data_IF_045398440563
#
_entry.id   IF_045398440563
#
_cell.length_a   1.000
_cell.length_b   1.000
_cell.length_c   1.000
_cell.angle_alpha   90.00
_cell.angle_beta   90.00
_cell.angle_gamma   90.00
#
_symmetry.space_group_name_H-M   'P 1'
#
loop_
_entity.id
_entity.type
_entity.pdbx_description
1 polymer ?
#
# COMPACT_ATOMS: atom_id res chain seq x y z
N UNK A 1 -1.32 17.31 -10.53
CA UNK A 1 -2.52 16.30 -9.68
C UNK A 1 -1.97 16.95 -7.84
N UNK A 2 -2.90 17.22 -7.46
CA UNK A 2 -2.20 17.39 -5.91
C UNK A 2 -2.85 16.24 -5.40
N UNK A 3 -2.41 15.64 -4.58
CA UNK A 3 -3.28 14.42 -3.69
C UNK A 3 -3.04 15.22 -2.39
N UNK A 4 -4.01 15.88 -1.82
CA UNK A 4 -4.54 16.31 -0.48
C UNK A 4 -3.44 15.99 0.68
N UNK A 5 -3.62 14.33 0.68
CA UNK A 5 -3.22 13.36 2.15
C UNK A 5 -2.67 12.43 1.31
N UNK A 6 -1.56 12.39 1.19
CA UNK A 6 -1.02 10.67 1.03
C UNK A 6 0.07 10.90 2.10
N UNK A 7 -0.06 9.19 3.02
CA UNK A 7 0.87 9.11 3.39
C UNK A 7 1.97 7.82 2.82
N UNK A 8 3.36 7.76 3.45
CA UNK A 8 4.19 6.69 3.11
C UNK A 8 3.98 5.69 4.09
N UNK A 9 4.02 4.24 3.31
CA UNK A 9 3.94 3.07 4.24
C UNK A 9 4.94 2.64 3.89
N UNK A 10 5.05 1.18 4.15
CA UNK A 10 5.89 -0.31 3.71
C UNK A 10 4.46 -1.09 3.60
N UNK A 11 4.55 -1.60 2.35
CA UNK A 11 3.68 -2.72 1.98
C UNK A 11 3.63 -4.17 2.85
N UNK A 12 2.63 -4.45 3.56
CA UNK A 12 2.75 -5.94 4.11
C UNK A 12 2.76 -6.84 3.10
N UNK A 13 1.11 -7.21 2.33
CA UNK A 13 1.03 -8.17 2.44
C UNK A 13 -0.39 -7.63 1.06
N UNK A 14 -0.95 -8.39 0.37
CA UNK A 14 -1.96 -8.09 -0.41
C UNK A 14 -3.14 -9.46 -0.38
N UNK A 15 -3.95 -9.14 0.49
CA UNK A 15 -4.73 -10.42 1.06
C UNK A 15 -5.99 -11.13 -0.62
N UNK A 16 -6.20 -9.70 -1.21
CA UNK A 16 -7.11 -9.96 -2.22
C UNK A 16 -6.80 -9.04 -3.81
N UNK A 17 -7.04 -9.08 -4.73
CA UNK A 17 -7.05 -7.70 -5.77
C UNK A 17 -7.56 -6.35 -5.58
N UNK A 18 -8.11 -6.65 -4.47
CA UNK A 18 -8.69 -5.19 -4.21
C UNK A 18 -8.05 -4.45 -2.62
N UNK A 19 -7.26 -5.62 -1.65
CA UNK A 19 -7.14 -4.99 -0.54
C UNK A 19 -5.46 -5.53 -0.44
N UNK A 20 -4.77 -4.35 0.38
CA UNK A 20 -3.63 -4.48 0.70
C UNK A 20 -3.53 -3.84 1.99
N UNK A 21 -2.81 -4.57 2.94
CA UNK A 21 -2.38 -4.43 4.28
C UNK A 21 -0.59 -3.59 4.32
N UNK A 22 -0.69 -2.02 4.37
CA UNK A 22 0.62 -1.72 4.78
C UNK A 22 0.86 -0.70 6.11
N UNK A 23 1.90 -0.72 6.35
CA UNK A 23 2.19 -0.26 7.87
C UNK A 23 2.79 1.68 7.47
N UNK A 24 2.61 2.50 8.17
CA UNK A 24 2.88 3.67 8.01
C UNK A 24 3.89 4.03 8.59
N UNK A 25 4.75 4.34 7.89
CA UNK A 25 6.29 4.91 8.09
C UNK A 25 6.29 5.63 9.55
N UNK A 26 5.39 6.70 9.56
CA UNK A 26 5.75 7.87 10.55
C UNK A 26 4.96 7.65 11.94
N UNK A 27 3.63 6.37 12.35
CA UNK A 27 3.04 6.29 13.42
C UNK A 27 3.46 4.65 13.52
N UNK A 28 4.04 3.94 12.28
CA UNK A 28 3.97 2.37 12.68
C UNK A 28 3.19 1.94 12.43
N UNK A 29 1.37 2.55 12.55
CA UNK A 29 0.77 1.54 12.77
C UNK A 29 0.64 0.55 11.51
N UNK A 30 -0.70 -0.35 11.40
CA UNK A 30 -0.89 -1.27 10.19
C UNK A 30 -2.50 -0.61 10.39
N UNK A 31 -2.23 -0.59 8.51
CA UNK A 31 -3.27 0.24 7.88
C UNK A 31 -3.86 -0.88 7.13
N UNK A 32 -5.10 -0.77 6.27
CA UNK A 32 -5.68 -1.32 5.25
C UNK A 32 -6.46 -0.41 4.50
N UNK A 33 -5.59 -0.94 2.84
CA UNK A 33 -5.85 -0.17 1.57
C UNK A 33 -6.65 -0.41 0.38
N UNK A 34 -7.30 0.02 -0.26
CA UNK A 34 -7.68 -0.55 -1.82
C UNK A 34 -6.75 -0.05 -2.82
N UNK A 35 -6.60 -1.64 -2.87
CA UNK A 35 -5.82 -1.62 -4.50
C UNK A 35 -6.51 -1.21 -6.06
N UNK A 36 -6.66 0.20 -6.10
CA UNK A 36 -7.41 0.25 -7.58
C UNK A 36 -6.66 -0.30 -8.63
N UNK A 37 -5.55 -0.87 -8.83
CA UNK A 37 -5.26 -1.89 -9.81
C UNK A 37 -5.52 -3.19 -9.40
N UNK A 38 -6.04 -3.35 -10.35
CA UNK A 38 -6.84 -5.14 -10.84
C UNK A 38 -5.99 -6.42 -11.01
N UNK A 39 -4.87 -5.89 -11.50
CA UNK A 39 -3.95 -6.68 -12.39
C UNK A 39 -2.90 -7.55 -11.17
N UNK A 40 -1.95 -8.42 -11.50
CA UNK A 40 -1.19 -9.05 -10.61
C UNK A 40 0.10 -8.02 -10.14
N UNK A 41 0.25 -7.06 -10.48
CA UNK A 41 1.29 -7.02 -9.73
C UNK A 41 2.68 -7.21 -9.11
N UNK A 42 2.52 -8.40 -9.26
CA UNK A 42 3.70 -9.23 -8.51
C UNK A 42 5.23 -8.61 -8.46
N UNK A 43 5.49 -7.74 -9.29
CA UNK A 43 7.05 -7.60 -9.38
C UNK A 43 6.53 -6.39 -8.63
N UNK A 44 5.97 -5.03 -7.92
CA UNK A 44 5.69 -3.98 -7.58
C UNK A 44 5.44 -4.40 -6.35
N UNK A 45 4.53 -4.76 -5.90
CA UNK A 45 3.98 -5.26 -4.78
C UNK A 45 5.26 -5.90 -3.76
N UNK A 46 6.37 -5.73 -3.89
CA UNK A 46 7.09 -6.76 -3.28
C UNK A 46 7.66 -6.20 -1.35
N UNK A 47 7.69 -7.33 -0.84
CA UNK A 47 7.16 -6.86 0.66
C UNK A 47 8.38 -5.89 1.26
N UNK A 48 8.08 -4.80 2.06
CA UNK A 48 8.66 -3.44 2.52
C UNK A 48 8.39 -2.81 1.08
N UNK A 49 8.34 -2.91 0.20
CA UNK A 49 7.89 -1.49 -0.91
C UNK A 49 7.56 -0.71 -0.23
N UNK A 50 7.87 0.39 -0.23
CA UNK A 50 7.56 2.10 0.21
C UNK A 50 6.42 2.37 -0.96
N UNK A 51 5.32 2.47 -0.70
CA UNK A 51 4.11 2.62 -1.00
C UNK A 51 3.37 4.04 -1.18
N UNK A 52 2.75 4.94 -1.42
CA UNK A 52 2.08 5.71 -1.14
C UNK A 52 0.32 5.42 -1.35
N UNK A 53 -0.07 5.59 0.26
CA UNK A 53 -1.49 5.51 0.34
C UNK A 53 -2.77 6.65 0.97
#
# INVERSE_FOLDING_TARGET
MKYSEIHLAAFTERSNRFIARCRLLESGEEIITHVKNTRRCKELLLSNAVVAV
#
